data_IF_538094793460
#
_entry.id   IF_538094793460
#
_cell.length_a   1.000
_cell.length_b   1.000
_cell.length_c   1.000
_cell.angle_alpha   90.00
_cell.angle_beta   90.00
_cell.angle_gamma   90.00
#
_symmetry.space_group_name_H-M   'P 1'
#
loop_
_entity.id
_entity.type
_entity.pdbx_description
1 polymer ?
#
# COMPACT_ATOMS: atom_id res chain seq x y z
N UNK A 1 2.48 -23.00 -25.94
CA UNK A 1 2.09 -23.22 -24.62
C UNK A 1 3.22 -23.16 -23.80
N UNK A 2 3.64 -21.54 -23.69
CA UNK A 2 4.36 -21.35 -22.58
C UNK A 2 3.16 -20.64 -21.50
N UNK A 3 3.09 -21.31 -19.77
CA UNK A 3 2.45 -20.48 -19.10
C UNK A 3 3.46 -19.45 -18.41
N UNK A 4 3.22 -18.38 -18.45
CA UNK A 4 3.84 -17.51 -17.27
C UNK A 4 2.70 -17.13 -16.45
N UNK A 5 3.46 -16.79 -14.86
CA UNK A 5 2.90 -16.11 -14.08
C UNK A 5 4.00 -14.69 -13.64
N UNK A 6 3.56 -13.86 -13.53
CA UNK A 6 3.56 -12.40 -13.00
C UNK A 6 2.97 -12.12 -12.02
N UNK A 7 3.75 -11.15 -11.49
CA UNK A 7 2.87 -9.92 -10.84
C UNK A 7 3.12 -8.93 -11.21
N UNK A 8 2.23 -7.88 -10.65
CA UNK A 8 2.15 -6.40 -11.46
C UNK A 8 1.11 -5.91 -10.36
N UNK A 9 1.68 -4.37 -10.24
CA UNK A 9 0.79 -3.01 -9.46
C UNK A 9 -0.15 -2.93 -10.24
N UNK A 10 -1.29 -3.13 -10.02
CA UNK A 10 -2.53 -3.05 -10.59
C UNK A 10 -3.27 -1.44 -10.09
N UNK A 11 -3.13 -1.05 -9.59
CA UNK A 11 -4.10 0.08 -8.84
C UNK A 11 -2.75 1.04 -7.03
N UNK A 12 -2.77 2.12 -7.39
CA UNK A 12 -2.54 2.66 -5.74
C UNK A 12 -3.42 3.84 -5.92
N UNK A 13 -3.97 3.73 -4.42
CA UNK A 13 -4.96 4.68 -4.28
C UNK A 13 -4.13 5.41 -3.10
N UNK A 14 -4.73 6.29 -2.98
CA UNK A 14 -4.54 7.65 -1.70
C UNK A 14 -5.81 7.80 -1.17
N UNK A 15 -6.06 7.35 0.21
CA UNK A 15 -6.89 7.21 1.33
C UNK A 15 -6.63 7.98 2.23
N UNK A 16 -7.63 8.60 2.50
CA UNK A 16 -8.02 9.61 3.92
C UNK A 16 -8.45 9.11 4.57
N UNK A 17 -7.91 9.20 6.11
CA UNK A 17 -8.34 8.29 7.16
C UNK A 17 -8.10 9.63 8.00
N UNK A 18 -9.05 9.88 8.67
CA UNK A 18 -8.92 10.90 9.65
C UNK A 18 -8.33 12.14 8.97
N UNK A 19 -6.97 12.58 9.82
CA UNK A 19 -6.16 13.65 9.35
C UNK A 19 -4.89 13.05 8.98
N UNK A 20 -4.74 11.82 8.67
CA UNK A 20 -3.75 11.20 7.96
C UNK A 20 -4.03 10.76 6.41
N UNK A 21 -3.19 10.20 5.69
CA UNK A 21 -3.27 9.29 4.58
C UNK A 21 -2.73 7.95 4.90
N UNK A 22 -3.29 7.02 3.90
CA UNK A 22 -2.76 5.78 3.99
C UNK A 22 -2.54 5.24 2.22
N UNK A 23 -1.63 5.05 1.77
CA UNK A 23 -1.83 4.40 0.46
C UNK A 23 -2.23 2.67 0.46
N UNK A 24 -2.96 2.84 -0.23
CA UNK A 24 -3.95 1.09 -0.50
C UNK A 24 -2.94 0.67 -1.85
N UNK A 25 -2.62 -0.20 -1.87
CA UNK A 25 -1.59 -0.84 -3.42
C UNK A 25 -2.49 -2.05 -3.20
N UNK A 26 -2.70 -2.25 -4.82
CA UNK A 26 -3.37 -3.47 -5.18
C UNK A 26 -2.28 -4.53 -6.94
N UNK A 27 -2.33 -5.54 -5.91
CA UNK A 27 -1.33 -6.26 -6.69
C UNK A 27 -2.20 -7.22 -7.52
N UNK A 28 -1.69 -7.52 -8.89
CA UNK A 28 -2.32 -8.30 -9.60
C UNK A 28 -1.21 -9.75 -10.05
N UNK A 29 -1.40 -10.77 -9.55
CA UNK A 29 -0.56 -12.15 -9.95
C UNK A 29 -1.54 -12.95 -10.84
N UNK A 30 -1.01 -12.53 -12.31
CA UNK A 30 -1.57 -12.93 -13.62
C UNK A 30 -1.18 -14.49 -13.81
N UNK A 31 -1.93 -14.83 -14.67
CA UNK A 31 -1.65 -16.34 -15.54
C UNK A 31 -2.05 -16.13 -16.56
N UNK A 32 -0.50 -16.07 -17.51
CA UNK A 32 -0.64 -15.68 -18.80
C UNK A 32 -0.38 -17.23 -19.93
N UNK A 33 -1.05 -17.33 -21.14
CA UNK A 33 -0.60 -18.19 -21.90
C UNK A 33 -0.11 -17.93 -23.38
N UNK A 34 0.73 -18.04 -23.55
CA UNK A 34 1.30 -17.18 -24.66
C UNK A 34 1.12 -15.74 -24.77
N UNK A 35 1.54 -15.05 -24.16
CA UNK A 35 0.66 -13.05 -23.92
C UNK A 35 -0.55 -13.54 -23.55
N UNK A 36 -1.50 -14.15 -23.87
CA UNK A 36 -3.11 -13.80 -23.57
C UNK A 36 -3.19 -14.17 -21.76
N UNK A 37 -3.98 -13.24 -21.01
CA UNK A 37 -4.25 -13.39 -19.96
C UNK A 37 -5.54 -14.42 -19.79
N UNK A 38 -5.17 -15.38 -19.01
CA UNK A 38 -6.06 -16.61 -18.46
C UNK A 38 -6.79 -16.61 -17.38
N UNK A 39 -6.08 -16.19 -16.12
CA UNK A 39 -6.81 -15.79 -15.16
C UNK A 39 -5.94 -14.77 -14.39
N UNK A 40 -6.39 -13.62 -13.71
CA UNK A 40 -5.57 -13.14 -12.59
C UNK A 40 -6.06 -12.88 -11.04
N UNK A 41 -5.94 -12.99 -9.85
CA UNK A 41 -6.07 -13.01 -8.69
C UNK A 41 -5.40 -11.56 -8.10
N UNK A 42 -6.18 -11.23 -7.27
CA UNK A 42 -6.09 -9.56 -6.62
C UNK A 42 -5.44 -9.90 -5.16
N UNK A 43 -4.36 -9.41 -4.85
CA UNK A 43 -4.25 -9.41 -3.35
C UNK A 43 -3.75 -8.00 -3.03
N UNK A 44 -4.31 -6.98 -1.80
CA UNK A 44 -4.35 -5.37 -1.54
C UNK A 44 -3.47 -5.26 -0.34
N UNK A 45 -2.72 -4.46 0.12
CA UNK A 45 -2.15 -4.79 1.22
C UNK A 45 -2.00 -2.68 1.50
N UNK A 46 -1.63 -2.49 2.44
CA UNK A 46 -2.00 -1.04 2.81
C UNK A 46 -0.58 -0.66 3.52
N UNK A 47 -0.23 0.62 2.86
CA UNK A 47 0.90 1.15 3.36
C UNK A 47 0.28 2.45 4.34
N UNK A 48 0.64 2.27 5.73
CA UNK A 48 0.66 3.19 6.77
C UNK A 48 2.03 4.65 6.74
N UNK A 49 1.25 5.45 6.74
CA UNK A 49 2.54 6.78 6.70
C UNK A 49 4.33 6.42 6.98
N UNK A 50 4.30 5.46 8.60
CA UNK A 50 5.32 4.78 9.11
C UNK A 50 5.86 3.80 8.38
N UNK A 51 5.29 3.34 7.20
CA UNK A 51 6.21 1.66 6.60
C UNK A 51 7.33 2.02 6.18
N UNK A 52 8.47 1.00 6.10
CA UNK A 52 9.88 1.18 6.10
C UNK A 52 9.70 0.87 4.40
N UNK A 53 10.35 2.31 4.19
CA UNK A 53 10.21 2.27 2.93
C UNK A 53 11.60 1.46 2.18
N UNK A 54 12.08 0.95 2.83
CA UNK A 54 13.04 -0.35 2.34
C UNK A 54 12.39 -1.45 1.91
N UNK A 55 10.77 -1.86 2.19
CA UNK A 55 10.86 -3.02 2.11
C UNK A 55 9.36 -2.90 0.86
N UNK A 56 9.46 -1.77 0.37
CA UNK A 56 8.47 -1.22 -0.77
C UNK A 56 9.70 -1.25 -2.12
N UNK A 57 8.63 -2.74 -3.09
CA UNK A 57 10.36 -3.51 -3.91
C UNK A 57 9.91 -2.44 -5.10
N UNK A 58 8.51 -1.79 -5.48
CA UNK A 58 7.81 -1.24 -6.56
C UNK A 58 8.39 0.37 -6.45
N UNK A 59 8.83 0.93 -7.42
CA UNK A 59 9.42 2.05 -7.73
C UNK A 59 8.66 3.42 -7.66
N UNK A 60 7.44 2.72 -8.50
CA UNK A 60 6.26 3.38 -8.81
C UNK A 60 5.53 3.54 -7.11
N UNK A 61 5.33 2.58 -6.47
CA UNK A 61 4.55 3.17 -5.32
C UNK A 61 5.77 3.46 -4.22
N UNK A 62 6.80 3.52 -4.54
CA UNK A 62 7.74 4.31 -3.93
C UNK A 62 7.57 5.28 -3.74
N UNK A 63 7.64 5.89 -5.09
CA UNK A 63 7.61 7.11 -5.39
C UNK A 63 6.32 8.05 -5.22
N UNK A 64 5.25 7.49 -4.98
CA UNK A 64 3.80 7.68 -4.81
C UNK A 64 3.73 8.15 -3.23
N UNK A 65 4.56 6.89 -2.63
CA UNK A 65 4.38 6.66 -0.72
C UNK A 65 5.37 7.86 -0.38
N UNK A 66 6.51 8.62 -0.81
CA UNK A 66 7.66 9.57 -0.83
C UNK A 66 6.92 10.67 -0.88
N UNK A 67 5.61 11.40 -1.98
CA UNK A 67 5.07 11.85 -2.77
C UNK A 67 4.09 12.11 -1.27
N UNK A 68 3.20 11.61 -1.27
CA UNK A 68 1.96 11.58 -0.61
C UNK A 68 2.24 11.51 1.42
N UNK A 69 3.08 10.80 1.64
CA UNK A 69 3.87 10.91 3.32
C UNK A 69 4.74 11.91 3.44
N UNK A 70 4.37 13.01 3.77
CA UNK A 70 4.82 14.32 3.75
C UNK A 70 5.23 14.12 5.31
N UNK A 71 6.05 15.24 6.06
CA UNK A 71 6.38 15.19 7.58
C UNK A 71 5.16 15.31 8.19
N UNK A 72 4.31 16.27 7.57
CA UNK A 72 2.99 16.61 8.46
C UNK A 72 2.16 15.49 8.65
N UNK A 73 2.10 14.70 7.49
CA UNK A 73 0.96 13.63 7.33
C UNK A 73 1.15 12.20 8.63
N UNK A 74 2.82 12.00 8.63
CA UNK A 74 3.44 11.66 9.28
C UNK A 74 3.23 12.01 10.88
N UNK A 75 3.49 12.98 11.50
CA UNK A 75 3.05 13.80 12.79
C UNK A 75 1.37 13.41 13.05
N UNK A 76 0.24 13.60 12.29
CA UNK A 76 -0.72 13.39 12.34
C UNK A 76 -1.09 12.08 12.47
N UNK A 77 -0.42 10.69 12.00
CA UNK A 77 -0.43 8.89 12.04
C UNK A 77 -0.24 9.15 13.68
N UNK A 78 0.97 9.32 13.81
CA UNK A 78 1.39 9.45 14.91
C UNK A 78 0.54 9.57 16.46
N UNK A 79 0.30 11.28 16.03
CA UNK A 79 -0.80 11.32 16.94
C UNK A 79 -2.45 10.61 17.23
N UNK A 80 -2.50 9.66 15.89
CA UNK A 80 -3.76 8.60 15.93
C UNK A 80 -3.74 7.54 16.45
N UNK A 81 -2.09 7.25 16.11
CA UNK A 81 -1.54 5.72 17.59
C UNK A 81 -2.11 5.86 18.89
N UNK A 82 -1.19 7.24 19.38
CA UNK A 82 -1.59 7.81 20.40
C UNK A 82 -2.74 7.93 21.00
N UNK A 83 -3.60 8.26 20.25
CA UNK A 83 -5.17 8.43 21.14
C UNK A 83 -5.72 7.15 20.54
N UNK A 84 -5.08 5.99 19.68
CA UNK A 84 -6.12 5.39 19.51
C UNK A 84 -5.71 3.95 20.67
N UNK A 85 -4.01 4.18 21.52
CA UNK A 85 -3.36 3.39 22.32
C UNK A 85 -3.94 3.90 24.22
N UNK A 86 -4.55 5.58 23.82
CA UNK A 86 -4.94 5.63 25.01
C UNK A 86 -6.76 5.18 25.12
N UNK A 87 -7.55 5.32 24.33
CA UNK A 87 -8.60 4.66 24.15
C UNK A 87 -8.59 2.64 24.58
N UNK A 88 -8.07 2.41 24.18
CA UNK A 88 -7.66 1.08 24.07
C UNK A 88 -7.18 0.57 26.01
N UNK A 89 -6.52 1.30 26.43
CA UNK A 89 -6.03 0.88 27.86
C UNK A 89 -6.08 2.41 28.41
N UNK A 90 -7.05 2.46 29.28
CA UNK A 90 -7.54 3.80 29.88
C UNK A 90 -7.21 3.31 31.46
N UNK A 91 -6.03 4.23 32.25
CA UNK A 91 -5.97 4.26 33.14
C UNK A 91 -6.46 3.88 34.41
#
# INVERSE_FOLDING_TARGET
>A
MALTKQTITDQVETVRVQDHYVLQVREAIQVLEDGELLSQKYHRHVLNPDADTQAISDPVVLAQFNAVMTDQIKQNYQTFLEAQNAEMNPE
#
